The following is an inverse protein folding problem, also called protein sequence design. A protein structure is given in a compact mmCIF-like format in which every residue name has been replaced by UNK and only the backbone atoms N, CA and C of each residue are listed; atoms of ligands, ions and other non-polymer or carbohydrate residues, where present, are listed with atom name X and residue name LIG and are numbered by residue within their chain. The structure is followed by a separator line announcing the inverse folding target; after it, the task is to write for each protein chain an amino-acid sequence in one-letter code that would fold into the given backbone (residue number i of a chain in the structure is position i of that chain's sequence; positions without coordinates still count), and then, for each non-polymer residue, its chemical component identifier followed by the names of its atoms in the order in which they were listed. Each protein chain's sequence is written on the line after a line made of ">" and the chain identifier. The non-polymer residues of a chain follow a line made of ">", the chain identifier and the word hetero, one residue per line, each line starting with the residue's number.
data_IF_023744762270
#
_entry.id   IF_023744762270
#
_cell.length_a   1.000
_cell.length_b   1.000
_cell.length_c   1.000
_cell.angle_alpha   90.00
_cell.angle_beta   90.00
_cell.angle_gamma   90.00
#
_symmetry.space_group_name_H-M   'P 1'
#
loop_
_entity.id
_entity.type
_entity.pdbx_description
1 polymer ?
#
# COMPACT_ATOMS: atom_id res chain seq x y z
N UNK A 1 8.64 18.32 17.77
CA UNK A 1 8.67 17.35 16.86
C UNK A 1 7.12 17.22 16.05
N UNK A 2 7.61 17.00 14.65
CA UNK A 2 6.78 16.18 13.97
C UNK A 2 6.57 14.66 14.44
N UNK A 3 5.34 14.41 14.58
CA UNK A 3 4.73 12.91 14.79
C UNK A 3 4.88 12.38 13.78
N UNK A 4 5.09 10.68 13.53
CA UNK A 4 4.38 9.97 11.88
C UNK A 4 3.00 9.72 12.45
N UNK A 5 2.39 9.97 11.13
CA UNK A 5 0.90 9.50 10.99
C UNK A 5 1.23 8.25 10.19
N UNK A 6 0.23 7.43 11.01
CA UNK A 6 0.03 5.84 10.64
C UNK A 6 -1.60 5.67 10.46
N UNK A 7 -1.52 5.13 8.87
CA UNK A 7 -3.19 5.53 8.57
C UNK A 7 -3.14 3.48 8.04
N UNK A 8 -4.60 3.00 8.27
CA UNK A 8 -5.00 2.08 8.22
C UNK A 8 -5.94 2.43 7.15
N UNK A 9 -5.43 1.00 6.02
CA UNK A 9 -6.19 1.44 4.05
C UNK A 9 -6.95 0.32 3.99
N UNK A 10 -8.02 0.19 3.34
CA UNK A 10 -8.49 -0.77 2.63
C UNK A 10 -7.29 -1.39 1.43
N UNK A 11 -7.81 -2.74 0.88
CA UNK A 11 -7.20 -2.85 -0.53
C UNK A 11 -7.71 -1.64 -1.59
N UNK A 12 -8.52 -1.25 -1.93
CA UNK A 12 -8.85 -0.23 -3.14
C UNK A 12 -7.55 0.86 -3.47
N UNK A 13 -7.06 1.08 -1.68
CA UNK A 13 -6.32 2.08 -2.22
C UNK A 13 -4.79 1.48 -3.49
N UNK A 14 -5.11 0.34 -3.38
CA UNK A 14 -3.82 -0.10 -4.53
C UNK A 14 -4.28 -0.69 -5.37
N UNK A 15 -5.42 -1.09 -5.71
CA UNK A 15 -6.56 -1.91 -6.66
C UNK A 15 -7.02 -0.74 -7.54
N UNK A 16 -7.44 0.29 -7.23
CA UNK A 16 -8.49 1.30 -7.85
C UNK A 16 -7.82 2.49 -7.86
N UNK A 17 -7.07 2.89 -7.02
CA UNK A 17 -6.34 4.31 -6.94
C UNK A 17 -5.55 4.92 -7.80
N UNK A 18 -4.76 5.70 -8.38
CA UNK A 18 -3.16 6.20 -9.01
C UNK A 18 -2.91 5.01 -7.79
N UNK A 19 -1.21 4.99 -8.70
CA UNK A 19 0.01 4.94 -7.75
C UNK A 19 0.17 5.48 -6.72
N UNK A 20 0.39 4.85 -5.44
CA UNK A 20 0.88 5.33 -4.22
C UNK A 20 1.91 6.62 -4.74
N UNK A 21 2.36 6.69 -5.48
CA UNK A 21 4.02 7.93 -5.68
C UNK A 21 2.77 9.28 -6.32
N UNK A 22 1.68 9.06 -7.25
CA UNK A 22 1.34 10.13 -8.31
C UNK A 22 -0.46 10.61 -7.29
N UNK A 23 -0.81 9.93 -5.89
CA UNK A 23 -1.55 10.47 -5.04
C UNK A 23 -1.06 11.84 -4.27
N UNK A 24 -2.24 12.95 -4.26
CA UNK A 24 -1.66 13.66 -3.38
C UNK A 24 -1.86 13.43 -1.88
N UNK A 25 -1.00 13.68 -1.37
CA UNK A 25 -0.38 13.71 -0.06
C UNK A 25 -0.36 14.87 0.91
N UNK A 26 -0.59 16.16 0.08
CA UNK A 26 -0.48 17.31 0.64
C UNK A 26 -1.57 17.71 2.20
N UNK A 27 -2.92 16.97 2.31
CA UNK A 27 -3.34 17.20 3.50
C UNK A 27 -2.27 16.69 4.26
N UNK A 28 -1.79 15.76 4.80
CA UNK A 28 -0.64 15.42 5.37
C UNK A 28 0.77 16.31 5.71
N UNK A 29 1.21 17.08 4.72
CA UNK A 29 1.90 18.02 5.13
C UNK A 29 2.88 18.26 6.60
N UNK A 30 1.90 18.19 7.89
CA UNK A 30 2.27 18.25 9.14
C UNK A 30 2.92 16.83 10.24
N UNK A 31 2.98 15.99 9.09
CA UNK A 31 3.89 14.47 9.67
C UNK A 31 5.14 14.58 9.10
N UNK A 32 5.77 13.79 9.74
CA UNK A 32 7.13 13.67 9.90
C UNK A 32 7.74 12.25 8.61
N UNK A 33 6.37 11.97 8.52
CA UNK A 33 6.36 10.22 7.93
C UNK A 33 5.23 9.85 7.99
N UNK A 34 4.23 9.94 6.28
CA UNK A 34 3.48 8.71 6.31
C UNK A 34 3.43 7.75 6.23
N UNK A 35 2.80 7.08 7.00
CA UNK A 35 3.03 5.18 7.53
C UNK A 35 1.61 4.53 6.81
N UNK A 36 1.32 3.75 5.78
CA UNK A 36 0.77 3.04 5.45
C UNK A 36 0.76 1.78 5.93
N UNK A 37 0.01 1.28 6.57
CA UNK A 37 -0.14 -0.30 7.47
C UNK A 37 -0.88 -1.29 6.76
N UNK A 38 0.07 -2.07 5.88
CA UNK A 38 -0.80 -3.18 5.18
C UNK A 38 -1.18 -4.16 6.31
N UNK A 39 -2.64 -3.93 6.79
CA UNK A 39 -2.85 -5.56 7.41
C UNK A 39 -3.53 -6.73 6.81
N UNK A 40 -3.09 -7.88 7.19
CA UNK A 40 -3.41 -8.60 7.05
C UNK A 40 -4.68 -9.41 6.13
N UNK A 41 -6.04 -8.70 6.22
CA UNK A 41 -7.09 -8.53 5.46
C UNK A 41 -6.91 -8.33 3.86
N UNK A 42 -6.16 -6.78 4.41
CA UNK A 42 -5.80 -6.15 3.09
C UNK A 42 -5.29 -7.51 2.55
N UNK A 43 -4.00 -7.61 2.75
CA UNK A 43 -3.60 -8.84 1.95
C UNK A 43 -3.79 -9.86 1.32
N UNK A 44 -4.80 -10.47 1.51
CA UNK A 44 -5.54 -11.61 1.62
C UNK A 44 -6.36 -11.51 0.55
N UNK A 45 -7.05 -9.90 0.78
CA UNK A 45 -7.89 -9.85 -0.55
C UNK A 45 -7.62 -9.46 -1.38
N UNK A 46 -5.94 -8.31 -1.86
CA UNK A 46 -5.44 -8.62 -2.76
C UNK A 46 -5.18 -9.82 -3.98
N UNK A 47 -4.63 -10.78 -2.53
CA UNK A 47 -4.37 -12.23 -3.18
C UNK A 47 -5.07 -12.97 -3.62
N UNK A 48 -6.42 -12.79 -3.52
CA UNK A 48 -7.86 -13.35 -3.63
C UNK A 48 -8.01 -12.48 -4.89
N UNK A 49 -8.15 -11.57 -5.54
CA UNK A 49 -8.05 -10.60 -6.61
C UNK A 49 -7.17 -10.65 -7.80
N UNK A 50 -6.15 -10.81 -7.22
CA UNK A 50 -5.20 -11.83 -8.25
C UNK A 50 -5.64 -12.71 -9.45
N UNK A 51 -6.46 -13.49 -8.65
CA UNK A 51 -6.75 -15.10 -8.80
C UNK A 51 -8.33 -14.72 -9.77
N UNK A 52 -8.87 -13.44 -9.95
CA UNK A 52 -10.05 -13.58 -10.46
C UNK A 52 -10.30 -12.07 -10.71
N UNK A 53 -11.19 -12.33 -11.70
CA UNK A 53 -11.90 -11.08 -12.66
C UNK A 53 -11.29 -9.82 -13.07
N UNK A 54 -11.75 -8.63 -13.69
CA UNK A 54 -10.72 -7.49 -14.45
C UNK A 54 -10.02 -6.74 -13.63
N UNK A 55 -9.62 -7.08 -12.34
CA UNK A 55 -8.84 -5.96 -11.01
C UNK A 55 -7.55 -7.47 -10.77
N UNK A 56 -7.84 -8.54 -11.84
CA UNK A 56 -6.64 -9.48 -11.56
C UNK A 56 -5.32 -8.30 -11.89
N UNK A 57 -5.39 -7.91 -13.02
CA UNK A 57 -3.80 -7.22 -13.47
C UNK A 57 -3.68 -6.34 -12.81
N UNK A 58 -4.63 -5.26 -11.69
CA UNK A 58 -4.21 -3.97 -10.96
C UNK A 58 -3.65 -4.88 -10.07
N UNK A 59 -4.40 -5.88 -9.29
CA UNK A 59 -3.70 -6.74 -8.11
C UNK A 59 -2.51 -7.35 -7.89
N UNK A 60 -2.00 -7.50 -9.13
CA UNK A 60 -0.43 -8.49 -9.44
C UNK A 60 0.83 -7.51 -8.84
N UNK A 61 0.20 -6.28 -8.90
CA UNK A 61 1.98 -5.22 -8.82
C UNK A 61 1.72 -5.23 -7.67
N UNK A 62 0.55 -4.69 -6.54
CA UNK A 62 0.71 -4.28 -4.87
C UNK A 62 1.03 -6.06 -4.63
N UNK A 63 0.71 -6.93 -5.21
CA UNK A 63 0.86 -8.57 -4.42
C UNK A 63 2.47 -8.63 -4.36
N UNK A 64 3.47 -8.48 -5.99
CA UNK A 64 4.10 -8.14 -6.17
C UNK A 64 4.77 -7.58 -5.19
N UNK A 65 4.36 -6.43 -4.97
CA UNK A 65 4.90 -5.36 -4.16
C UNK A 65 5.41 -5.38 -2.54
N UNK A 66 4.78 -6.32 -1.95
CA UNK A 66 4.09 -7.10 -1.00
C UNK A 66 5.27 -8.03 -0.46
N UNK A 67 5.18 -8.68 -1.82
CA UNK A 67 6.16 -10.16 -1.65
C UNK A 67 7.63 -9.81 -1.77
N UNK A 68 7.95 -8.81 -2.16
CA UNK A 68 9.42 -7.69 -2.72
C UNK A 68 9.62 -7.18 -0.95
N UNK A 69 8.87 -6.50 -0.22
CA UNK A 69 9.07 -5.77 0.85
C UNK A 69 9.07 -7.24 1.60
N UNK A 70 8.57 -7.94 2.11
CA UNK A 70 8.59 -9.35 2.94
C UNK A 70 9.86 -10.20 2.60
N UNK A 71 11.13 -10.03 1.59
CA UNK A 71 12.16 -10.52 1.30
C UNK A 71 13.49 -9.51 1.62
N UNK A 72 12.93 -8.53 2.08
CA UNK A 72 14.05 -7.42 2.83
C UNK A 72 13.51 -7.63 4.20
N UNK A 73 15.11 -7.76 5.19
CA UNK A 73 15.01 -7.65 6.49
C UNK A 73 14.21 -6.82 6.96
N UNK A 74 13.45 -5.66 6.31
CA UNK A 74 12.58 -4.61 7.07
C UNK A 74 11.82 -5.20 6.84
N UNK A 75 10.69 -4.25 7.46
CA UNK A 75 9.31 -3.87 7.63
C UNK A 75 8.45 -3.06 6.87
N UNK A 76 8.79 -2.19 6.55
CA UNK A 76 9.30 -1.25 5.68
C UNK A 76 9.70 -0.89 4.41
N UNK A 77 8.74 -0.09 3.65
CA UNK A 77 9.39 0.14 2.22
C UNK A 77 9.25 1.60 1.59
N UNK A 78 9.79 2.43 1.48
CA UNK A 78 9.53 4.14 1.25
C UNK A 78 9.25 4.53 0.00
N UNK A 79 7.80 4.87 -0.35
CA UNK A 79 8.01 5.28 -1.97
C UNK A 79 8.07 6.94 -1.93
N UNK A 80 8.73 6.91 -2.79
CA UNK A 80 9.18 8.68 -3.08
C UNK A 80 8.47 8.60 -4.24
#
# INVERSE_FOLDING_TARGET
>A
MQADLFLLHDSNLFIQCKPLKDLDWSQWENCSHLRLIVTRPVQVEIDRQKNKGSDRQRARKPSRLFREMLKTERNDMVIR
#
